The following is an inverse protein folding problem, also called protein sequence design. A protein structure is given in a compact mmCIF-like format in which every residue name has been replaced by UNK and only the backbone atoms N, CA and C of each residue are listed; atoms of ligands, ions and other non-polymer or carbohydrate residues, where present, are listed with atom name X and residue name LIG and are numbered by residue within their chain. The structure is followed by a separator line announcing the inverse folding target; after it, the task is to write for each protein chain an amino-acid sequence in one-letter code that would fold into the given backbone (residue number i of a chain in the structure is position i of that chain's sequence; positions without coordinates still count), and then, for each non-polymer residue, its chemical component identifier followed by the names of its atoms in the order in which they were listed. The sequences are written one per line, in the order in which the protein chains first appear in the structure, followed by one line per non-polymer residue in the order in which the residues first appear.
data_IF_030183972952
#
_entry.id   IF_030183972952
#
_cell.length_a   1.000
_cell.length_b   1.000
_cell.length_c   1.000
_cell.angle_alpha   90.00
_cell.angle_beta   90.00
_cell.angle_gamma   90.00
#
_symmetry.space_group_name_H-M   'P 1'
#
loop_
_entity.id
_entity.type
_entity.pdbx_description
1 polymer ?
#
# COMPACT_ATOMS: atom_id res chain seq x y z
N UNK A 1 -2.47 -37.26 -60.08
CA UNK A 1 -2.56 -38.08 -59.24
C UNK A 1 -1.74 -36.91 -58.08
N UNK A 2 -2.54 -36.80 -57.13
CA UNK A 2 -2.06 -37.41 -55.47
C UNK A 2 -1.23 -36.37 -54.92
N UNK A 3 -1.26 -35.83 -53.55
CA UNK A 3 -2.51 -36.51 -52.74
C UNK A 3 -1.83 -34.98 -51.40
N UNK A 4 -3.62 -34.21 -51.02
CA UNK A 4 -3.78 -33.49 -50.00
C UNK A 4 -3.53 -34.54 -48.67
N UNK A 5 -2.67 -33.66 -48.05
CA UNK A 5 -2.72 -34.48 -46.09
C UNK A 5 -1.38 -34.86 -45.29
N UNK A 6 -0.80 -34.01 -44.70
CA UNK A 6 -0.65 -34.63 -43.43
C UNK A 6 -0.67 -33.28 -42.26
N UNK A 7 -1.77 -33.03 -41.92
CA UNK A 7 -2.02 -33.66 -40.60
C UNK A 7 -0.71 -32.78 -39.23
N UNK A 8 -0.97 -31.61 -38.54
CA UNK A 8 -1.00 -31.37 -37.37
C UNK A 8 0.26 -32.03 -36.67
N UNK A 9 0.92 -30.66 -36.10
CA UNK A 9 1.77 -30.76 -35.25
C UNK A 9 2.54 -29.21 -35.39
N UNK A 10 2.29 -28.25 -34.47
CA UNK A 10 2.49 -27.90 -33.36
C UNK A 10 1.90 -26.53 -32.44
N UNK A 11 0.71 -26.56 -31.94
CA UNK A 11 0.24 -25.68 -30.97
C UNK A 11 0.26 -26.41 -29.40
N UNK A 12 1.60 -25.80 -29.05
CA UNK A 12 1.33 -25.54 -27.66
C UNK A 12 3.25 -25.36 -27.42
N UNK A 13 3.83 -24.15 -27.31
CA UNK A 13 5.28 -23.50 -26.29
C UNK A 13 4.79 -22.14 -26.57
N UNK A 14 5.00 -21.25 -25.86
CA UNK A 14 4.84 -21.64 -23.87
C UNK A 14 4.03 -20.54 -23.61
N UNK A 15 2.71 -21.33 -22.89
CA UNK A 15 2.20 -20.38 -21.85
C UNK A 15 2.76 -20.66 -20.63
N UNK A 16 3.91 -19.70 -20.29
CA UNK A 16 4.38 -20.01 -18.58
C UNK A 16 5.74 -19.29 -18.36
N UNK A 17 5.57 -17.66 -18.65
CA UNK A 17 6.46 -16.67 -17.87
C UNK A 17 5.70 -15.17 -17.14
N UNK A 18 4.77 -15.53 -16.53
CA UNK A 18 4.17 -14.89 -16.03
C UNK A 18 4.35 -15.10 -14.26
N UNK A 19 5.59 -15.55 -14.41
CA UNK A 19 6.09 -15.09 -12.46
C UNK A 19 7.48 -14.48 -12.44
N UNK A 20 7.37 -13.72 -11.01
CA UNK A 20 9.05 -12.82 -10.84
C UNK A 20 8.71 -11.52 -11.42
N UNK A 21 7.71 -10.72 -11.76
CA UNK A 21 7.85 -9.52 -11.12
C UNK A 21 6.68 -8.64 -10.36
N UNK A 22 7.14 -9.29 -9.02
CA UNK A 22 6.65 -8.41 -7.73
C UNK A 22 7.62 -7.18 -8.02
N UNK A 23 7.92 -6.19 -8.48
CA UNK A 23 8.18 -5.40 -8.57
C UNK A 23 7.88 -4.69 -6.80
N UNK A 24 9.15 -4.98 -6.05
CA UNK A 24 9.02 -4.39 -4.52
C UNK A 24 8.54 -2.31 -4.29
N UNK A 25 8.69 -2.23 -6.07
CA UNK A 25 8.39 -0.70 -5.84
C UNK A 25 7.04 -0.24 -5.90
N UNK A 26 5.96 -1.45 -6.49
CA UNK A 26 4.30 -0.53 -6.20
C UNK A 26 4.07 -0.04 -5.01
N UNK A 27 3.62 0.98 -4.58
CA UNK A 27 2.72 1.17 -3.76
C UNK A 27 1.81 0.19 -3.19
N UNK A 28 2.49 -0.58 -2.07
CA UNK A 28 1.33 -1.43 -1.68
C UNK A 28 -0.10 -0.47 -1.04
N UNK A 29 -1.35 -0.78 -2.35
CA UNK A 29 -2.48 -0.28 -1.60
C UNK A 29 -3.14 -1.31 -0.88
N UNK A 30 -3.68 0.20 0.42
CA UNK A 30 -4.44 -0.07 1.50
C UNK A 30 -4.54 -1.14 2.00
N UNK A 31 -3.35 -2.47 2.52
CA UNK A 31 -3.21 -3.34 3.32
C UNK A 31 -3.98 -2.39 5.32
N UNK A 32 -4.13 -1.17 5.10
CA UNK A 32 -4.38 -0.18 6.49
C UNK A 32 -5.33 0.85 6.01
N UNK A 33 -6.12 0.56 6.73
CA UNK A 33 -7.18 1.62 6.34
C UNK A 33 -7.62 2.17 7.82
N UNK A 34 -8.23 3.28 7.59
CA UNK A 34 -8.95 4.13 8.76
C UNK A 34 -10.90 3.83 9.17
N UNK A 35 -10.80 3.69 10.03
CA UNK A 35 -12.29 4.00 10.35
C UNK A 35 -12.69 4.06 12.07
N UNK A 36 -13.44 5.23 12.04
CA UNK A 36 -13.87 5.86 12.95
C UNK A 36 -12.66 6.39 13.78
N UNK A 37 -11.60 6.93 12.98
CA UNK A 37 -10.09 7.61 13.65
C UNK A 37 -9.01 6.60 14.00
N UNK A 38 -9.85 5.22 14.19
CA UNK A 38 -8.76 4.03 14.38
C UNK A 38 -8.03 3.43 12.93
N UNK A 39 -6.97 3.24 13.35
CA UNK A 39 -6.15 2.36 12.06
C UNK A 39 -6.23 1.06 12.24
N UNK A 40 -6.64 0.01 11.20
CA UNK A 40 -6.89 -1.09 10.98
C UNK A 40 -6.00 -1.82 10.36
N UNK A 41 -5.70 -3.02 10.24
CA UNK A 41 -4.69 -3.80 9.30
C UNK A 41 -4.38 -5.15 9.67
N UNK A 42 -3.34 -5.52 8.96
CA UNK A 42 -3.33 -6.99 9.30
C UNK A 42 -2.12 -7.09 10.70
N UNK A 43 -1.94 -6.32 11.19
CA UNK A 43 -1.19 -5.92 12.42
C UNK A 43 -1.85 -4.84 13.05
N UNK A 44 -1.70 -5.46 14.08
CA UNK A 44 -1.95 -4.38 15.63
C UNK A 44 -3.26 -3.67 15.19
N UNK A 45 -4.06 -4.27 14.73
CA UNK A 45 -5.28 -3.63 14.16
C UNK A 45 -6.39 -2.74 15.12
N UNK A 46 -6.68 -1.68 14.54
CA UNK A 46 -7.76 -1.00 16.13
C UNK A 46 -6.83 -0.62 17.28
N UNK A 47 -5.46 -0.77 17.54
CA UNK A 47 -4.60 -0.63 18.43
C UNK A 47 -3.89 1.22 18.52
N UNK A 48 -3.97 1.68 16.44
CA UNK A 48 -3.10 2.89 16.49
C UNK A 48 -4.72 3.53 16.37
N UNK A 49 -4.33 5.11 16.82
CA UNK A 49 -5.67 5.83 16.43
C UNK A 49 -5.26 7.76 15.46
N UNK A 50 -5.96 8.36 15.14
CA UNK A 50 -5.52 9.26 15.02
C UNK A 50 -6.43 10.63 15.56
N UNK A 51 -5.85 11.66 16.31
CA UNK A 51 -6.44 12.38 17.06
C UNK A 51 -5.48 13.57 16.87
N UNK A 52 -6.27 15.01 16.98
CA UNK A 52 -5.83 16.36 16.41
C UNK A 52 -4.56 16.41 15.32
N UNK A 53 -4.15 15.35 14.52
CA UNK A 53 -3.81 14.85 13.22
C UNK A 53 -2.27 14.30 13.80
N UNK A 54 -2.17 13.68 14.99
CA UNK A 54 -1.17 13.00 15.36
C UNK A 54 -1.75 11.39 15.56
N UNK A 55 -0.78 10.66 15.48
CA UNK A 55 -0.71 9.10 15.63
C UNK A 55 -0.61 8.81 16.68
N UNK A 56 -1.78 8.25 17.13
CA UNK A 56 -1.17 7.42 18.79
C UNK A 56 -1.35 5.84 18.83
N UNK A 57 -0.62 5.18 19.64
CA UNK A 57 -1.25 4.19 20.05
C UNK A 57 0.01 3.38 21.19
N UNK A 58 0.24 1.88 21.45
CA UNK A 58 0.76 1.11 21.90
C UNK A 58 2.59 1.33 21.91
N UNK A 59 3.07 2.28 20.43
CA UNK A 59 4.46 2.11 20.22
C UNK A 59 4.20 3.40 19.61
N UNK A 60 5.62 4.68 20.11
CA UNK A 60 6.02 5.81 18.81
C UNK A 60 4.53 7.02 19.06
N UNK A 61 3.95 6.86 20.44
CA UNK A 61 2.86 7.51 20.90
C UNK A 61 2.78 8.98 20.56
N UNK A 62 2.19 9.60 19.94
CA UNK A 62 2.14 11.29 19.31
C UNK A 62 3.36 11.76 18.34
N UNK A 63 3.78 11.02 18.18
CA UNK A 63 5.45 11.43 17.30
C UNK A 63 5.03 11.45 16.16
N UNK A 64 4.34 10.54 15.48
CA UNK A 64 3.93 11.11 13.86
C UNK A 64 2.75 11.79 13.89
N UNK A 65 2.80 12.85 12.79
CA UNK A 65 1.41 13.38 12.30
C UNK A 65 1.22 13.39 10.75
N UNK A 66 -0.23 13.71 10.80
CA UNK A 66 -0.55 13.88 9.05
C UNK A 66 -0.83 15.12 8.39
N UNK A 67 0.00 15.25 7.61
CA UNK A 67 -0.05 16.95 7.32
C UNK A 67 -1.05 17.21 6.36
N UNK A 68 -1.70 18.12 6.09
CA UNK A 68 -2.42 18.57 4.70
C UNK A 68 -1.37 18.56 3.86
N UNK A 69 -1.60 17.89 2.90
CA UNK A 69 -0.45 18.93 1.53
C UNK A 69 -1.55 19.91 0.98
N UNK A 70 -0.73 20.83 0.38
CA UNK A 70 -1.68 22.03 -0.54
C UNK A 70 -2.21 21.20 -1.68
N UNK A 71 -3.72 21.07 -1.52
CA UNK A 71 -4.51 20.98 -2.59
C UNK A 71 -5.70 22.02 -2.61
N UNK A 72 -5.76 22.62 -3.66
CA UNK A 72 -6.88 23.54 -3.81
C UNK A 72 -7.93 23.13 -4.06
N UNK A 73 -8.64 21.87 -4.55
CA UNK A 73 -9.79 21.04 -4.23
C UNK A 73 -10.08 20.69 -3.03
N UNK A 74 -9.05 20.89 -1.88
CA UNK A 74 -9.01 20.19 -0.74
C UNK A 74 -9.57 18.41 -0.39
N UNK A 75 -8.73 17.86 -1.60
CA UNK A 75 -9.43 16.12 -1.80
C UNK A 75 -7.91 15.52 -1.63
N UNK A 76 -6.83 16.23 -1.33
CA UNK A 76 -5.44 15.91 -1.34
C UNK A 76 -5.14 14.51 -0.70
N UNK A 77 -3.89 13.71 -0.86
CA UNK A 77 -3.23 12.84 0.05
C UNK A 77 -3.00 13.60 0.95
N UNK A 78 -3.37 13.06 2.35
CA UNK A 78 -2.97 13.69 3.82
C UNK A 78 -1.20 12.61 3.66
N UNK A 79 -0.13 12.96 3.82
CA UNK A 79 1.26 13.04 3.63
C UNK A 79 0.89 12.54 5.68
N UNK A 80 1.93 11.44 5.96
CA UNK A 80 2.34 11.22 7.12
C UNK A 80 3.64 11.55 7.25
N UNK A 81 3.96 11.90 8.88
CA UNK A 81 5.33 12.52 9.21
C UNK A 81 5.85 12.28 10.44
N UNK A 82 7.18 12.25 10.36
CA UNK A 82 7.70 11.23 11.66
C UNK A 82 8.96 11.58 11.17
N UNK A 83 9.83 11.22 12.50
CA UNK A 83 11.47 11.05 12.73
C UNK A 83 12.10 9.85 11.53
N UNK A 84 11.20 9.10 11.02
CA UNK A 84 11.98 7.80 10.37
C UNK A 84 10.40 8.01 9.36
N UNK A 85 11.22 7.55 7.77
CA UNK A 85 10.04 7.52 6.73
C UNK A 85 9.27 8.41 6.67
N UNK A 86 9.60 9.73 6.49
CA UNK A 86 8.10 11.15 6.91
C UNK A 86 8.71 10.99 5.32
N UNK A 87 7.05 11.59 5.07
CA UNK A 87 6.62 11.91 3.64
C UNK A 87 6.29 10.98 2.54
N UNK A 88 6.93 9.46 3.21
CA UNK A 88 6.46 8.23 2.52
C UNK A 88 5.24 7.56 2.34
N UNK A 89 4.69 8.25 3.40
CA UNK A 89 3.18 7.25 3.32
C UNK A 89 2.10 8.14 3.37
N UNK A 90 1.00 8.43 2.55
CA UNK A 90 -0.18 9.11 2.95
C UNK A 90 -1.59 8.54 2.76
N UNK A 91 -2.35 9.01 3.19
CA UNK A 91 -3.88 9.16 3.51
C UNK A 91 -4.40 9.71 2.51
N UNK A 92 -5.05 8.20 1.68
CA UNK A 92 -6.11 8.15 0.67
C UNK A 92 -7.66 7.81 0.55
N UNK A 93 -8.40 8.23 0.57
CA UNK A 93 -9.73 7.53 0.83
C UNK A 93 -10.17 6.37 2.01
N UNK A 94 -9.41 7.41 3.31
CA UNK A 94 -9.43 6.68 4.58
C UNK A 94 -8.20 5.33 4.24
N UNK A 95 -7.67 5.01 3.51
CA UNK A 95 -6.63 3.46 3.33
C UNK A 95 -5.29 4.76 3.62
N UNK A 96 -4.03 3.90 3.94
CA UNK A 96 -3.00 3.98 4.22
C UNK A 96 -1.81 3.44 3.01
N UNK A 97 -1.58 4.20 2.46
CA UNK A 97 -0.25 3.92 1.30
C UNK A 97 0.56 4.10 1.10
N UNK A 98 1.80 3.48 0.99
CA UNK A 98 3.27 3.51 0.85
C UNK A 98 4.09 2.62 0.68
N UNK A 99 5.39 2.37 1.27
CA UNK A 99 6.46 1.50 0.67
C UNK A 99 5.95 0.07 1.51
N UNK A 100 6.70 -0.93 1.05
CA UNK A 100 6.19 -2.26 1.52
C UNK A 100 6.52 -2.57 2.96
N UNK A 101 5.95 -3.52 3.58
CA UNK A 101 5.85 -3.34 5.01
C UNK A 101 5.37 -2.63 5.73
N UNK A 102 6.05 -2.73 7.48
CA UNK A 102 5.04 -1.99 8.55
C UNK A 102 5.26 -0.62 8.63
N UNK A 103 4.10 -0.09 9.08
CA UNK A 103 3.94 1.37 9.37
C UNK A 103 4.84 1.47 9.92
N UNK A 104 5.53 3.18 10.01
CA UNK A 104 6.76 3.35 10.64
C UNK A 104 6.59 3.75 12.18
N UNK A 105 5.32 4.07 12.50
CA UNK A 105 4.46 4.14 14.09
C UNK A 105 4.58 2.89 14.55
N UNK A 106 4.56 1.36 13.85
CA UNK A 106 5.21 0.16 14.70
C UNK A 106 6.22 -0.26 14.71
N UNK A 107 7.37 0.01 13.90
CA UNK A 107 8.71 -0.28 14.54
C UNK A 107 8.71 0.32 15.87
N UNK A 108 9.66 -0.77 16.55
CA UNK A 108 10.37 -0.01 17.80
C UNK A 108 11.82 0.71 17.14
#
# INVERSE_FOLDING_TARGET
MRRRLLKVLLVALCAAAASSYATSDEPHVGQYYIQSGYIYGPQMSGEFFILNRYIYGPRNNGIYYVQVGYDPKGVGPYYIYGPKKGGLYYIQNNYIFGPAGELPWMED
#
